data_IF_112766281139
#
_entry.id   IF_112766281139
#
_cell.length_a   1.000
_cell.length_b   1.000
_cell.length_c   1.000
_cell.angle_alpha   90.00
_cell.angle_beta   90.00
_cell.angle_gamma   90.00
#
_symmetry.space_group_name_H-M   'P 1'
#
loop_
_entity.id
_entity.type
_entity.pdbx_description
1 polymer ?
#
# COMPACT_ATOMS: atom_id res chain seq x y z
N UNK A 1 -10.15 40.94 7.34
CA UNK A 1 -10.37 39.75 8.34
C UNK A 1 -9.24 38.98 9.05
N UNK A 2 -8.78 38.87 10.15
CA UNK A 2 -7.88 38.43 10.45
C UNK A 2 -7.66 36.84 10.66
N UNK A 3 -6.19 36.38 10.40
CA UNK A 3 -6.75 34.90 10.84
C UNK A 3 -6.64 34.76 12.17
N UNK A 4 -7.04 32.87 12.21
CA UNK A 4 -6.83 33.08 14.09
C UNK A 4 -5.25 32.31 14.38
N UNK A 5 -5.04 32.71 15.10
CA UNK A 5 -3.70 32.41 15.63
C UNK A 5 -3.50 31.23 15.49
N UNK A 6 -4.67 29.92 15.77
CA UNK A 6 -4.60 28.73 15.30
C UNK A 6 -4.41 28.45 13.69
N UNK A 7 -5.09 28.91 13.17
CA UNK A 7 -5.13 28.60 11.65
C UNK A 7 -3.20 29.31 10.62
N UNK A 8 -2.90 30.41 11.91
CA UNK A 8 -1.51 30.76 11.19
C UNK A 8 -0.47 29.85 11.94
N UNK A 9 -0.70 29.03 13.29
CA UNK A 9 0.10 27.67 13.81
C UNK A 9 -0.22 26.56 12.58
N UNK A 10 -1.12 26.17 11.91
CA UNK A 10 -1.63 25.06 11.70
C UNK A 10 -0.61 25.21 9.96
N UNK A 11 -0.71 26.74 9.51
CA UNK A 11 -0.40 26.84 8.14
C UNK A 11 1.17 26.82 8.21
N UNK A 12 2.19 26.91 9.44
CA UNK A 12 3.93 26.94 9.47
C UNK A 12 3.89 25.70 9.77
N UNK A 13 3.11 24.81 10.64
CA UNK A 13 3.27 23.77 11.00
C UNK A 13 3.15 22.13 10.13
N UNK A 14 1.67 22.31 9.64
CA UNK A 14 1.38 21.21 8.93
C UNK A 14 1.33 21.71 7.23
N UNK A 15 1.00 22.63 6.97
CA UNK A 15 0.94 22.66 5.61
C UNK A 15 2.44 23.03 4.91
N UNK A 16 3.09 23.93 5.57
CA UNK A 16 4.76 23.86 5.40
C UNK A 16 5.30 22.77 5.24
N UNK A 17 4.93 21.67 6.19
CA UNK A 17 5.34 20.20 6.10
C UNK A 17 4.94 19.17 4.71
N UNK A 18 3.64 19.09 4.56
CA UNK A 18 3.12 19.27 3.26
C UNK A 18 3.54 19.80 1.66
N UNK A 19 3.68 21.11 1.83
CA UNK A 19 5.03 21.28 0.52
C UNK A 19 5.80 21.02 0.62
N UNK A 20 6.97 20.58 1.46
CA UNK A 20 8.13 20.43 1.85
C UNK A 20 7.96 18.55 1.43
N UNK A 21 6.73 17.95 1.37
CA UNK A 21 6.64 16.52 1.05
C UNK A 21 6.36 16.77 -0.36
N UNK A 22 5.69 17.14 -0.90
CA UNK A 22 5.19 17.48 -2.48
C UNK A 22 6.24 17.81 -3.04
N UNK A 23 7.45 18.67 -2.89
CA UNK A 23 8.28 18.96 -3.34
C UNK A 23 9.20 17.56 -3.54
N UNK A 24 9.02 17.14 -2.48
CA UNK A 24 9.83 15.40 -2.77
C UNK A 24 9.51 14.52 -3.82
N UNK A 25 8.16 14.42 -3.24
CA UNK A 25 7.38 13.20 -4.34
C UNK A 25 7.12 13.99 -5.50
N UNK A 26 6.95 15.00 -5.91
CA UNK A 26 6.53 16.01 -6.97
C UNK A 26 7.43 15.17 -8.28
N UNK A 27 8.80 14.42 -8.06
CA UNK A 27 9.55 13.94 -9.37
C UNK A 27 9.14 12.49 -9.46
N UNK A 28 8.29 11.46 -8.66
CA UNK A 28 8.44 10.39 -9.04
C UNK A 28 7.33 10.04 -9.99
N UNK A 29 6.37 10.71 -10.46
CA UNK A 29 4.95 10.21 -11.72
C UNK A 29 6.32 10.25 -13.15
N UNK A 30 6.67 11.26 -13.19
CA UNK A 30 7.65 11.20 -14.69
C UNK A 30 8.41 10.56 -14.42
N UNK A 31 9.22 10.45 -13.03
CA UNK A 31 10.73 9.19 -12.97
C UNK A 31 9.93 7.57 -13.28
N UNK A 32 8.57 7.22 -13.12
CA UNK A 32 8.20 6.06 -13.55
C UNK A 32 7.73 6.15 -14.95
N UNK A 33 7.31 6.72 -15.65
CA UNK A 33 6.50 6.40 -16.89
C UNK A 33 8.13 6.42 -17.77
N UNK A 34 9.74 7.47 -17.40
CA UNK A 34 10.71 6.96 -18.40
C UNK A 34 11.05 5.94 -17.71
N UNK A 35 11.27 5.37 -16.35
CA UNK A 35 11.60 3.68 -15.80
C UNK A 35 10.62 2.69 -16.73
N UNK A 36 9.52 2.82 -16.80
CA UNK A 36 8.67 1.79 -17.47
C UNK A 36 8.80 1.63 -19.00
N UNK A 37 9.08 2.87 -19.46
CA UNK A 37 9.42 2.93 -21.40
C UNK A 37 10.76 2.25 -21.12
N UNK A 38 11.70 2.44 -20.59
CA UNK A 38 13.43 2.35 -20.87
C UNK A 38 13.42 0.61 -20.17
N UNK A 39 12.59 0.29 -19.66
CA UNK A 39 12.88 -1.36 -19.34
C UNK A 39 11.93 -1.44 -20.39
N UNK A 40 10.80 -1.43 -20.80
CA UNK A 40 10.08 -2.28 -21.54
C UNK A 40 10.56 -2.07 -23.51
N UNK A 41 11.58 -0.58 -23.40
CA UNK A 41 12.73 -0.68 -24.48
C UNK A 41 13.74 -1.69 -24.81
N UNK A 42 14.39 -2.27 -23.32
CA UNK A 42 15.18 -3.20 -23.18
C UNK A 42 14.74 -4.82 -23.31
N UNK A 43 13.66 -4.39 -22.63
CA UNK A 43 13.37 -5.83 -22.55
C UNK A 43 12.70 -5.98 -24.34
N UNK A 44 12.40 -5.39 -25.14
CA UNK A 44 12.19 -5.44 -26.47
C UNK A 44 13.40 -5.93 -27.45
N UNK A 45 14.41 -5.22 -27.14
CA UNK A 45 15.65 -4.91 -27.93
C UNK A 45 16.14 -6.52 -27.50
N UNK A 46 15.75 -6.96 -26.26
CA UNK A 46 16.99 -8.58 -25.79
C UNK A 46 16.17 -9.18 -26.26
N UNK A 47 14.67 -9.43 -26.08
CA UNK A 47 13.97 -10.91 -25.96
C UNK A 47 13.10 -10.72 -27.07
N UNK A 48 12.85 -9.57 -28.39
CA UNK A 48 12.42 -9.95 -29.45
C UNK A 48 10.33 -9.69 -28.80
N UNK A 49 9.86 -10.75 -29.34
CA UNK A 49 8.39 -10.90 -29.43
C UNK A 49 7.68 -11.20 -27.83
N UNK A 50 9.09 -11.89 -27.37
CA UNK A 50 8.79 -12.61 -25.53
C UNK A 50 8.71 -11.60 -25.09
N UNK A 51 8.70 -10.30 -25.26
CA UNK A 51 8.87 -8.86 -24.34
C UNK A 51 7.02 -8.47 -24.41
N UNK A 52 6.48 -9.21 -25.28
CA UNK A 52 4.74 -8.88 -25.15
C UNK A 52 3.85 -10.29 -23.58
N UNK A 53 4.96 -11.32 -23.18
CA UNK A 53 4.53 -11.94 -22.73
C UNK A 53 5.23 -11.35 -21.43
N UNK A 54 6.11 -10.79 -21.18
CA UNK A 54 6.66 -9.79 -20.20
C UNK A 54 5.50 -8.72 -19.79
N UNK A 55 5.05 -7.75 -21.28
CA UNK A 55 3.48 -7.55 -20.96
C UNK A 55 2.22 -7.24 -20.35
N UNK A 56 1.96 -8.72 -20.98
CA UNK A 56 0.91 -9.34 -20.42
C UNK A 56 0.76 -9.27 -19.15
N UNK A 57 2.07 -10.35 -18.69
CA UNK A 57 2.03 -10.56 -17.05
C UNK A 57 1.91 -9.46 -16.16
N UNK A 58 2.91 -8.77 -16.50
CA UNK A 58 2.55 -7.28 -15.53
C UNK A 58 1.47 -6.37 -15.37
N UNK A 59 0.80 -6.64 -16.89
CA UNK A 59 -0.47 -6.14 -16.84
C UNK A 59 -1.71 -6.92 -15.88
N UNK A 60 -1.73 -8.21 -16.15
CA UNK A 60 -2.00 -8.95 -15.23
C UNK A 60 -1.84 -8.83 -13.55
N UNK A 61 -0.48 -9.02 -13.36
CA UNK A 61 -0.24 -8.47 -11.71
C UNK A 61 -0.97 -7.12 -11.33
N UNK A 62 -0.83 -6.55 -12.48
CA UNK A 62 -1.59 -4.76 -12.29
C UNK A 62 -3.05 -4.88 -11.34
N UNK A 63 -3.90 -5.58 -12.82
CA UNK A 63 -5.11 -5.90 -12.51
C UNK A 63 -5.48 -6.79 -11.61
N UNK A 64 -4.38 -8.06 -11.04
CA UNK A 64 -5.14 -8.59 -10.16
C UNK A 64 -5.01 -7.51 -8.64
N UNK A 65 -4.00 -6.63 -8.47
CA UNK A 65 -3.42 -5.45 -7.41
C UNK A 65 -4.55 -4.41 -7.08
N UNK A 66 -5.25 -4.67 -8.16
CA UNK A 66 -6.00 -3.19 -8.20
C UNK A 66 -7.38 -3.25 -7.00
N UNK A 67 -8.34 -4.51 -7.11
CA UNK A 67 -8.96 -4.88 -6.38
C UNK A 67 -8.65 -5.09 -4.89
N UNK A 68 -7.30 -5.56 -4.52
CA UNK A 68 -6.86 -5.80 -3.41
C UNK A 68 -6.46 -4.44 -2.72
N UNK A 69 -5.97 -3.20 -3.67
CA UNK A 69 -5.81 -1.89 -3.10
C UNK A 69 -7.27 -1.67 -2.55
N UNK A 70 -8.22 -1.43 -3.78
CA UNK A 70 -9.47 -1.02 -2.91
C UNK A 70 -10.39 -1.91 -2.06
N UNK A 71 -9.87 -2.95 -1.63
CA UNK A 71 -10.19 -3.67 -0.44
C UNK A 71 -9.40 -2.82 0.54
N UNK A 72 -8.46 -2.81 0.54
CA UNK A 72 -7.07 -2.42 1.59
C UNK A 72 -8.23 -1.17 1.89
N UNK A 73 -7.83 0.03 1.24
CA UNK A 73 -8.31 1.16 1.34
C UNK A 73 -9.65 1.17 2.42
N UNK A 74 -10.78 0.12 2.18
CA UNK A 74 -12.10 -0.21 2.98
C UNK A 74 -12.17 -0.30 3.68
N UNK A 75 -10.86 -1.48 4.35
CA UNK A 75 -10.26 -2.13 5.50
C UNK A 75 -9.74 -1.19 6.30
N UNK A 76 -8.81 -0.21 6.20
CA UNK A 76 -8.63 0.92 6.41
C UNK A 76 -9.38 1.67 7.58
N UNK A 77 -10.29 2.45 6.30
CA UNK A 77 -11.37 3.43 6.53
C UNK A 77 -11.80 3.01 8.28
N UNK A 78 -12.48 1.69 7.85
CA UNK A 78 -13.33 0.48 8.58
C UNK A 78 -12.62 0.47 10.46
N UNK A 79 -11.71 0.27 9.86
CA UNK A 79 -10.44 0.23 10.90
C UNK A 79 -10.24 1.49 11.75
N UNK A 80 -9.82 2.99 11.16
CA UNK A 80 -9.79 3.64 11.68
C UNK A 80 -11.42 4.49 12.38
N UNK A 81 -12.43 4.24 11.65
CA UNK A 81 -13.70 4.34 12.54
C UNK A 81 -13.69 3.45 13.58
N UNK A 82 -13.31 2.22 13.95
CA UNK A 82 -13.29 1.57 15.01
C UNK A 82 -12.59 2.26 16.23
N UNK A 83 -10.87 2.62 15.54
CA UNK A 83 -10.27 3.10 16.50
C UNK A 83 -10.77 4.03 17.05
N UNK A 84 -11.06 5.15 16.49
CA UNK A 84 -11.77 6.39 16.10
C UNK A 84 -13.03 6.61 17.60
N UNK A 85 -13.57 5.62 17.78
CA UNK A 85 -15.07 5.67 18.48
C UNK A 85 -14.30 4.44 19.83
N UNK A 86 -13.21 3.72 19.86
CA UNK A 86 -12.79 3.19 21.36
C UNK A 86 -11.69 4.81 21.44
N UNK A 87 -11.83 5.44 21.10
CA UNK A 87 -10.38 6.66 21.44
C UNK A 87 -11.37 7.53 22.47
N UNK A 88 -12.61 7.89 21.55
CA UNK A 88 -13.55 8.85 21.55
C UNK A 88 -14.53 8.32 23.27
N UNK A 89 -14.48 6.75 23.33
CA UNK A 89 -15.30 6.14 24.44
C UNK A 89 -13.89 6.42 25.17
N UNK A 90 -12.84 6.22 25.29
CA UNK A 90 -11.68 6.16 26.73
C UNK A 90 -11.68 7.48 26.70
N UNK A 91 -11.55 8.61 26.36
CA UNK A 91 -11.21 10.10 26.51
C UNK A 91 -12.55 10.43 27.34
N UNK A 92 -13.74 9.90 27.09
CA UNK A 92 -15.16 10.61 28.31
C UNK A 92 -14.78 9.92 29.38
N UNK A 93 -14.41 8.81 29.28
CA UNK A 93 -14.17 7.99 30.41
C UNK A 93 -13.18 8.76 31.62
N UNK A 94 -11.88 8.82 30.76
CA UNK A 94 -10.93 9.13 31.76
C UNK A 94 -11.39 10.72 32.17
N UNK A 95 -12.00 11.48 31.13
CA UNK A 95 -12.27 12.76 31.86
C UNK A 95 -13.63 12.59 32.98
N UNK A 96 -14.20 11.68 33.24
CA UNK A 96 -15.44 11.59 33.93
C UNK A 96 -14.85 10.52 35.33
N UNK A 97 -13.27 10.19 35.37
CA UNK A 97 -13.14 8.73 36.29
C UNK A 97 -13.59 8.73 37.52
N UNK A 98 -13.79 9.69 38.37
CA UNK A 98 -14.39 10.18 39.59
C UNK A 98 -15.35 9.51 39.69
N UNK A 99 -16.57 10.17 38.97
CA UNK A 99 -17.66 9.75 38.79
C UNK A 99 -18.04 8.35 38.62
N UNK A 100 -17.00 7.74 37.80
CA UNK A 100 -17.46 6.15 37.78
C UNK A 100 -16.96 5.09 38.80
N UNK A 101 -16.06 5.82 39.59
CA UNK A 101 -15.12 5.01 40.99
C UNK A 101 -16.52 5.43 42.14
N UNK A 102 -16.84 6.65 42.22
CA UNK A 102 -17.97 6.63 42.90
C UNK A 102 -19.29 6.29 42.62
N UNK A 103 -19.63 5.60 41.56
CA UNK A 103 -20.69 4.63 41.31
C UNK A 103 -20.16 3.43 41.14
N UNK A 104 -19.25 2.78 41.20
CA UNK A 104 -18.80 1.13 41.12
C UNK A 104 -19.29 0.62 39.63
N UNK A 105 -18.89 1.29 38.46
CA UNK A 105 -19.24 1.07 37.27
C UNK A 105 -17.97 1.05 36.52
N UNK A 106 -16.55 1.24 37.15
CA UNK A 106 -15.54 0.67 36.35
C UNK A 106 -15.65 -0.72 35.53
N UNK A 107 -16.16 -1.90 36.30
CA UNK A 107 -16.02 -2.82 35.39
C UNK A 107 -17.03 -3.08 34.50
N UNK A 108 -18.00 -2.13 33.99
CA UNK A 108 -18.92 -2.14 33.04
C UNK A 108 -18.14 -1.29 32.07
N UNK A 109 -17.88 -0.16 32.21
CA UNK A 109 -17.48 1.02 31.15
C UNK A 109 -16.14 -0.29 30.58
N UNK A 110 -15.12 -1.06 31.34
CA UNK A 110 -13.93 -1.68 30.52
C UNK A 110 -14.56 -2.56 30.25
N UNK A 111 -15.57 -3.38 30.21
CA UNK A 111 -16.36 -4.73 29.63
C UNK A 111 -16.38 -3.70 27.92
N UNK A 112 -17.27 -2.44 28.26
CA UNK A 112 -17.45 -1.61 26.97
C UNK A 112 -16.50 -1.36 26.19
N UNK A 113 -15.29 -0.72 26.22
CA UNK A 113 -13.72 -1.22 26.35
C UNK A 113 -13.80 -2.30 25.01
N UNK A 114 -13.51 -3.63 25.96
CA UNK A 114 -13.50 -4.68 25.37
C UNK A 114 -13.97 -5.12 24.02
N UNK A 115 -15.31 -4.48 23.92
CA UNK A 115 -16.30 -5.12 23.04
C UNK A 115 -16.04 -4.46 21.50
N UNK A 116 -15.65 -2.98 21.91
CA UNK A 116 -14.90 -1.96 21.29
C UNK A 116 -13.43 -2.43 20.62
N UNK A 117 -12.91 -2.96 21.35
CA UNK A 117 -11.21 -3.64 20.86
C UNK A 117 -11.12 -5.09 20.11
N UNK A 118 -12.27 -5.61 20.66
CA UNK A 118 -12.53 -6.89 19.77
C UNK A 118 -13.56 -6.71 18.24
N UNK A 119 -14.18 -5.60 17.93
CA UNK A 119 -14.09 -4.86 16.72
C UNK A 119 -13.36 -4.00 16.02
N UNK A 120 -12.35 -3.61 16.75
CA UNK A 120 -11.36 -2.77 16.09
C UNK A 120 -10.13 -4.03 15.77
N UNK A 121 -9.84 -5.03 16.53
CA UNK A 121 -9.43 -6.50 16.27
C UNK A 121 -9.92 -7.07 14.93
N UNK A 122 -11.17 -7.21 14.98
CA UNK A 122 -12.04 -7.84 13.79
C UNK A 122 -11.33 -7.04 12.32
N UNK A 123 -11.12 -5.89 12.55
CA UNK A 123 -10.98 -5.03 11.06
C UNK A 123 -9.63 -4.97 11.06
N UNK A 124 -8.80 -4.90 12.13
CA UNK A 124 -7.36 -5.06 12.17
C UNK A 124 -6.65 -6.44 11.41
N UNK A 125 -7.23 -7.53 11.72
CA UNK A 125 -6.95 -8.77 11.38
C UNK A 125 -6.81 -8.48 9.63
N UNK A 126 -8.33 -8.42 9.25
CA UNK A 126 -8.59 -8.06 7.58
C UNK A 126 -7.74 -7.40 6.57
N UNK A 127 -7.44 -6.22 8.04
CA UNK A 127 -6.54 -5.30 7.00
C UNK A 127 -5.26 -5.87 6.81
N UNK A 128 -4.52 -6.57 7.81
CA UNK A 128 -3.29 -7.16 7.77
C UNK A 128 -2.99 -8.18 6.68
N UNK A 129 -3.84 -9.10 6.58
CA UNK A 129 -4.25 -10.30 6.14
C UNK A 129 -4.24 -10.05 4.49
N UNK A 130 -5.19 -8.71 4.17
CA UNK A 130 -5.01 -7.83 2.32
C UNK A 130 -3.41 -8.02 2.65
N UNK A 131 -3.55 -6.88 3.61
CA UNK A 131 -1.70 -6.46 3.45
C UNK A 131 -0.75 -7.51 3.16
N UNK A 132 -0.92 -8.39 3.73
CA UNK A 132 0.00 -9.84 3.80
C UNK A 132 0.04 -10.04 2.01
N UNK A 133 -1.00 -10.49 1.31
CA UNK A 133 -1.40 -10.47 0.13
C UNK A 133 -0.88 -9.89 -0.62
N UNK A 134 -1.48 -8.19 -0.38
CA UNK A 134 -0.36 -7.64 -1.44
C UNK A 134 0.58 -7.41 -2.04
N UNK A 135 1.57 -7.67 -0.25
CA UNK A 135 2.85 -7.54 -0.02
C UNK A 135 3.78 -9.08 -1.17
N UNK A 136 2.85 -10.08 -0.07
CA UNK A 136 3.50 -11.44 -1.38
C UNK A 136 3.66 -11.36 -2.61
N UNK A 137 2.22 -10.97 -3.48
CA UNK A 137 2.23 -10.34 -4.82
C UNK A 137 3.11 -9.74 -5.27
N UNK A 138 3.63 -8.33 -4.49
CA UNK A 138 4.30 -7.80 -4.94
C UNK A 138 5.90 -8.13 -4.95
N UNK A 139 6.19 -9.15 -3.53
CA UNK A 139 7.21 -8.91 -4.01
C UNK A 139 7.61 -10.37 -4.76
N UNK A 140 6.62 -11.30 -5.04
CA UNK A 140 6.63 -12.25 -5.77
C UNK A 140 6.50 -12.33 -7.76
N UNK A 141 5.80 -10.83 -7.75
CA UNK A 141 5.86 -10.03 -9.53
C UNK A 141 6.93 -10.47 -9.99
N UNK A 142 8.40 -9.91 -10.00
CA UNK A 142 9.34 -9.91 -10.78
C UNK A 142 9.36 -11.53 -11.27
N UNK A 143 9.37 -12.30 -10.25
CA UNK A 143 9.50 -13.75 -10.67
C UNK A 143 8.41 -14.38 -11.23
N UNK A 144 7.42 -13.99 -10.91
CA UNK A 144 5.98 -14.43 -12.01
C UNK A 144 6.42 -13.84 -13.75
N UNK A 145 6.91 -13.14 -13.52
CA UNK A 145 7.42 -11.92 -15.00
C UNK A 145 8.36 -12.84 -15.41
N UNK A 146 9.18 -12.96 -15.11
CA UNK A 146 10.32 -14.15 -15.20
C UNK A 146 10.26 -15.18 -16.11
N UNK A 147 9.50 -15.99 -14.97
CA UNK A 147 8.71 -17.43 -15.50
C UNK A 147 7.86 -17.30 -16.73
N UNK A 148 6.76 -16.11 -16.81
CA UNK A 148 6.17 -16.26 -18.20
C UNK A 148 7.23 -15.72 -19.04
N UNK A 149 8.32 -15.16 -19.15
CA UNK A 149 8.74 -14.24 -20.21
C UNK A 149 9.60 -15.43 -20.57
N UNK A 150 10.24 -16.10 -19.57
CA UNK A 150 11.14 -17.26 -20.79
C UNK A 150 10.41 -18.37 -20.89
N UNK A 151 9.21 -18.93 -20.06
CA UNK A 151 8.68 -19.93 -20.69
C UNK A 151 8.26 -19.50 -22.16
N UNK A 152 7.74 -18.22 -22.67
CA UNK A 152 7.82 -17.49 -24.17
C UNK A 152 8.52 -17.73 -24.77
N UNK A 153 9.32 -17.24 -24.26
CA UNK A 153 11.32 -17.76 -24.98
C UNK A 153 11.04 -19.43 -25.66
N UNK A 154 11.03 -20.28 -25.05
CA UNK A 154 11.46 -21.60 -25.14
C UNK A 154 10.11 -21.80 -26.14
N UNK A 155 9.25 -21.58 -25.90
CA UNK A 155 7.62 -21.72 -26.97
C UNK A 155 8.46 -21.29 -28.40
N UNK A 156 8.80 -19.22 -28.54
CA UNK A 156 9.34 -19.38 -29.58
C UNK A 156 10.34 -19.92 -29.91
N UNK A 157 11.37 -20.31 -29.47
CA UNK A 157 12.46 -21.09 -29.89
C UNK A 157 14.04 -19.86 -29.83
N UNK A 158 13.60 -18.79 -28.88
CA UNK A 158 14.34 -18.04 -29.29
C UNK A 158 15.34 -18.36 -28.37
N UNK A 159 17.10 -18.12 -28.75
CA UNK A 159 18.39 -18.58 -28.16
C UNK A 159 18.78 -17.42 -27.03
N UNK A 160 18.12 -18.63 -25.84
CA UNK A 160 18.31 -18.15 -24.74
C UNK A 160 20.20 -17.66 -24.33
N UNK A 161 20.72 -16.61 -24.52
CA UNK A 161 22.28 -16.23 -24.19
C UNK A 161 22.07 -16.05 -22.83
N UNK A 162 23.53 -16.39 -21.70
CA UNK A 162 23.02 -16.20 -20.46
C UNK A 162 23.19 -14.68 -20.21
N UNK A 163 23.94 -13.45 -20.94
CA UNK A 163 23.84 -12.00 -20.94
C UNK A 163 22.58 -11.79 -21.41
N UNK A 164 21.67 -11.94 -22.09
CA UNK A 164 19.89 -11.81 -22.29
C UNK A 164 19.23 -11.81 -20.91
N UNK A 165 19.71 -13.28 -20.56
CA UNK A 165 18.73 -13.78 -19.23
C UNK A 165 18.92 -12.82 -18.40
N UNK A 166 20.15 -12.37 -17.59
CA UNK A 166 20.56 -11.80 -16.23
C UNK A 166 20.12 -10.56 -16.62
N UNK A 167 20.27 -9.59 -17.92
CA UNK A 167 19.82 -7.93 -18.05
C UNK A 167 18.73 -8.78 -17.96
N UNK A 168 18.06 -9.18 -18.60
CA UNK A 168 16.16 -9.49 -18.25
C UNK A 168 15.44 -9.39 -16.93
N UNK A 169 16.10 -10.36 -16.32
CA UNK A 169 16.07 -10.46 -14.60
C UNK A 169 16.68 -9.29 -14.07
N UNK A 170 17.47 -8.59 -14.45
CA UNK A 170 17.67 -6.99 -13.93
C UNK A 170 16.75 -6.26 -14.30
N UNK A 171 16.26 -6.07 -15.33
CA UNK A 171 15.16 -5.07 -15.68
C UNK A 171 13.87 -5.82 -14.94
N UNK A 172 13.41 -6.72 -14.96
CA UNK A 172 12.12 -7.04 -13.69
C UNK A 172 12.65 -7.09 -12.68
N UNK A 173 13.56 -6.87 -12.01
CA UNK A 173 13.23 -6.16 -10.19
C UNK A 173 13.58 -4.68 -10.24
N UNK A 174 13.76 -3.75 -11.84
CA UNK A 174 13.59 -2.45 -11.18
C UNK A 174 12.35 -2.17 -11.76
N UNK A 175 11.53 -2.94 -12.54
CA UNK A 175 10.25 -2.95 -12.90
C UNK A 175 9.46 -3.14 -11.56
#
# INVERSE_FOLDING_TARGET
QGRTSGEIINFMTVDAERIGNFSWYMHDPWMVLLQVGLALWILYRNLGLASIAALIATILVMLVNFPFGRMQERFQEKLMEAKDNRMKSTSEILRNMRILKLQGWEMKFLSKIFDLRKSEEGWLKKYVYNSAVISFVFWGAPTLVSVSTFGACILLGIPLESGKILSALATFRIL
#
